data_IF_193028898094
#
_entry.id   IF_193028898094
#
_cell.length_a   1.000
_cell.length_b   1.000
_cell.length_c   1.000
_cell.angle_alpha   90.00
_cell.angle_beta   90.00
_cell.angle_gamma   90.00
#
_symmetry.space_group_name_H-M   'P 1'
#
loop_
_entity.id
_entity.type
_entity.pdbx_description
1 polymer ?
#
# COMPACT_ATOMS: atom_id res chain seq x y z
N UNK A 1 93.41 -20.40 24.77
CA UNK A 1 94.49 -21.14 23.73
C UNK A 1 93.89 -22.40 23.39
N UNK A 2 93.82 -22.72 22.51
CA UNK A 2 93.48 -24.20 21.63
C UNK A 2 92.09 -25.43 22.27
N UNK A 3 91.84 -25.81 21.60
CA UNK A 3 91.58 -26.15 20.34
C UNK A 3 90.90 -27.46 19.98
N UNK A 4 89.99 -27.69 18.80
CA UNK A 4 89.43 -28.58 18.22
C UNK A 4 88.41 -29.50 18.75
N UNK A 5 87.45 -30.20 18.08
CA UNK A 5 87.32 -30.70 16.42
C UNK A 5 85.77 -30.70 16.31
N UNK A 6 85.54 -30.70 14.95
CA UNK A 6 84.90 -31.50 14.19
C UNK A 6 83.12 -31.74 14.25
N UNK A 7 82.34 -32.31 13.61
CA UNK A 7 82.19 -32.28 12.13
C UNK A 7 80.58 -32.50 11.73
N UNK A 8 80.35 -32.12 10.60
CA UNK A 8 80.84 -31.64 9.34
C UNK A 8 79.42 -31.58 8.74
N UNK A 9 79.50 -30.52 7.29
CA UNK A 9 78.50 -30.22 6.60
C UNK A 9 78.24 -30.94 5.39
N UNK A 10 76.71 -30.36 5.23
CA UNK A 10 75.86 -30.55 3.69
C UNK A 10 74.90 -29.46 2.78
N UNK A 11 75.88 -29.00 2.20
CA UNK A 11 74.68 -28.42 0.66
C UNK A 11 74.65 -28.16 -0.49
N UNK A 12 74.67 -27.95 -1.28
CA UNK A 12 74.71 -27.05 -3.01
C UNK A 12 75.30 -26.66 -2.99
N UNK A 13 75.46 -26.41 -4.78
CA UNK A 13 75.51 -25.19 -5.46
C UNK A 13 74.55 -25.85 -6.51
N UNK A 14 74.51 -24.27 -7.45
CA UNK A 14 73.57 -23.85 -8.51
C UNK A 14 74.04 -24.30 -9.80
N UNK A 15 73.18 -24.40 -11.06
CA UNK A 15 73.47 -24.25 -12.37
C UNK A 15 72.20 -23.72 -13.14
N UNK A 16 72.33 -23.36 -14.74
CA UNK A 16 71.39 -22.10 -14.79
C UNK A 16 70.87 -21.70 -16.20
N UNK A 17 70.38 -22.18 -17.08
CA UNK A 17 69.68 -21.35 -18.67
C UNK A 17 68.91 -21.18 -18.67
N UNK A 18 68.59 -20.40 -19.97
CA UNK A 18 67.20 -19.46 -20.15
C UNK A 18 66.68 -19.72 -22.09
N UNK A 19 65.45 -19.48 -21.92
CA UNK A 19 64.68 -19.38 -23.31
C UNK A 19 63.39 -18.44 -23.12
N UNK A 20 63.64 -17.04 -23.53
CA UNK A 20 62.23 -16.90 -24.96
C UNK A 20 60.75 -16.80 -23.99
N UNK A 21 60.50 -15.61 -23.74
CA UNK A 21 59.66 -14.55 -24.21
C UNK A 21 58.36 -15.19 -25.26
N UNK A 22 56.81 -14.73 -24.48
CA UNK A 22 55.67 -14.09 -25.24
C UNK A 22 54.80 -12.96 -24.61
N UNK A 23 53.93 -12.81 -25.01
CA UNK A 23 52.99 -11.18 -24.62
C UNK A 23 51.39 -11.97 -24.14
N UNK A 24 50.98 -11.32 -23.42
CA UNK A 24 49.94 -10.34 -23.54
C UNK A 24 48.66 -10.85 -22.51
N UNK A 25 47.75 -9.74 -22.60
CA UNK A 25 46.03 -9.67 -21.68
C UNK A 25 45.95 -10.72 -20.35
N UNK A 26 45.73 -9.85 -19.89
CA UNK A 26 44.00 -9.78 -18.75
C UNK A 26 43.02 -9.94 -19.64
N UNK A 27 41.71 -10.73 -18.66
CA UNK A 27 41.00 -9.52 -18.26
C UNK A 27 40.66 -10.18 -16.94
N UNK A 28 40.22 -9.08 -16.02
CA UNK A 28 39.55 -9.24 -14.81
C UNK A 28 38.38 -8.45 -14.59
N UNK A 29 37.32 -8.96 -15.52
CA UNK A 29 36.31 -8.57 -15.92
C UNK A 29 34.78 -8.91 -15.96
N UNK A 30 34.44 -8.91 -14.71
CA UNK A 30 33.16 -9.94 -14.05
C UNK A 30 32.62 -9.36 -12.75
N UNK A 31 32.38 -7.67 -11.89
CA UNK A 31 31.69 -7.67 -11.51
C UNK A 31 31.20 -6.36 -11.41
N UNK A 32 30.80 -5.44 -12.36
CA UNK A 32 30.58 -4.17 -12.41
C UNK A 32 29.08 -4.00 -12.75
N UNK A 33 28.53 -5.24 -13.30
CA UNK A 33 26.91 -5.21 -14.38
C UNK A 33 26.01 -5.10 -13.07
N UNK A 34 25.79 -5.61 -11.82
CA UNK A 34 24.75 -5.50 -10.69
C UNK A 34 24.71 -4.09 -10.40
N UNK A 35 25.66 -3.21 -10.04
CA UNK A 35 25.57 -1.79 -9.61
C UNK A 35 24.20 -1.06 -10.52
N UNK A 36 24.71 -1.08 -11.64
CA UNK A 36 24.13 -0.36 -13.00
C UNK A 36 22.20 -0.76 -12.45
N UNK A 37 21.82 -1.62 -12.46
CA UNK A 37 20.29 -2.46 -12.01
C UNK A 37 19.64 -1.31 -10.81
N UNK A 38 20.55 -1.25 -9.82
CA UNK A 38 19.87 -0.93 -8.66
C UNK A 38 19.56 0.63 -8.44
N UNK A 39 20.65 0.98 -8.72
CA UNK A 39 20.65 2.48 -9.40
C UNK A 39 19.14 2.56 -10.33
N UNK A 40 19.28 2.41 -11.83
CA UNK A 40 17.87 2.16 -12.49
C UNK A 40 16.99 2.48 -12.02
N UNK A 41 16.48 1.40 -11.00
CA UNK A 41 15.06 1.12 -10.03
C UNK A 41 14.96 2.27 -9.28
N UNK A 42 16.17 2.82 -8.67
CA UNK A 42 15.29 3.85 -7.61
C UNK A 42 14.75 4.93 -8.74
N UNK A 43 16.07 5.54 -9.64
CA UNK A 43 15.94 6.73 -10.28
C UNK A 43 14.53 6.60 -11.01
N UNK A 44 14.11 5.17 -11.46
CA UNK A 44 12.36 5.24 -11.99
C UNK A 44 11.42 5.24 -11.33
N UNK A 45 11.85 4.73 -9.78
CA UNK A 45 10.64 5.32 -8.76
C UNK A 45 10.86 6.67 -7.83
N UNK A 46 11.51 7.43 -8.04
CA UNK A 46 11.83 8.69 -7.90
C UNK A 46 10.83 9.70 -8.58
N UNK A 47 11.20 9.55 -10.07
CA UNK A 47 10.61 10.32 -11.21
C UNK A 47 9.03 9.62 -10.90
N UNK A 48 8.86 8.42 -10.89
CA UNK A 48 7.57 7.70 -10.63
C UNK A 48 6.86 8.80 -9.67
N UNK A 49 7.08 8.89 -8.38
CA UNK A 49 6.11 9.29 -7.15
C UNK A 49 6.93 11.23 -6.96
N UNK A 50 7.57 11.25 -7.82
CA UNK A 50 8.35 12.88 -8.18
C UNK A 50 8.57 12.91 -6.24
N UNK A 51 9.91 12.19 -6.07
CA UNK A 51 10.78 12.34 -4.87
C UNK A 51 12.27 12.52 -5.21
N UNK A 52 13.01 12.86 -3.85
CA UNK A 52 14.25 12.48 -3.51
C UNK A 52 14.34 11.10 -2.75
N UNK A 53 13.61 10.70 -2.44
CA UNK A 53 13.84 9.78 -1.21
C UNK A 53 13.14 8.44 -1.70
N UNK A 54 13.36 7.28 -1.88
CA UNK A 54 12.83 5.96 -1.97
C UNK A 54 12.78 5.21 -0.38
N UNK A 55 12.00 4.72 0.16
CA UNK A 55 11.61 3.95 1.67
C UNK A 55 12.04 2.29 1.34
N UNK A 56 13.40 1.66 2.18
CA UNK A 56 13.08 0.33 1.63
C UNK A 56 12.31 -0.26 3.11
N UNK A 57 13.15 -0.64 4.01
CA UNK A 57 12.71 -1.47 5.23
C UNK A 57 11.86 -0.33 6.27
N UNK A 58 12.62 0.75 6.26
CA UNK A 58 12.16 1.82 7.23
C UNK A 58 11.12 2.74 6.47
N UNK A 59 9.97 2.80 7.35
CA UNK A 59 8.70 3.74 6.34
C UNK A 59 9.12 5.37 6.39
N UNK A 60 9.21 5.95 5.58
CA UNK A 60 9.40 7.53 5.74
C UNK A 60 8.10 8.55 5.28
N UNK A 61 7.87 9.72 6.13
CA UNK A 61 6.40 10.37 5.19
C UNK A 61 6.63 10.63 4.16
N UNK A 62 5.42 10.14 3.61
CA UNK A 62 4.80 11.19 2.10
C UNK A 62 4.22 11.92 2.27
N UNK A 63 4.46 13.28 1.57
CA UNK A 63 4.03 14.53 1.11
C UNK A 63 3.03 15.02 2.37
N UNK A 64 4.07 15.55 2.88
CA UNK A 64 3.93 15.97 4.58
C UNK A 64 2.92 17.52 4.36
N UNK A 65 3.77 18.21 3.54
CA UNK A 65 3.20 19.64 2.45
C UNK A 65 2.00 19.95 1.90
N UNK A 66 0.94 18.96 1.51
CA UNK A 66 -0.18 19.10 1.20
C UNK A 66 -1.42 18.91 2.17
N UNK A 67 -0.67 18.77 3.12
CA UNK A 67 -1.89 18.58 4.35
C UNK A 67 -2.08 19.76 5.15
N UNK A 68 -3.21 20.61 5.36
CA UNK A 68 -3.08 21.70 5.95
C UNK A 68 -3.33 21.91 7.58
N UNK A 69 -2.86 22.86 7.97
CA UNK A 69 -2.45 22.84 9.21
C UNK A 69 -3.59 22.37 10.39
N UNK A 70 -4.84 22.85 9.97
CA UNK A 70 -6.19 22.72 11.07
C UNK A 70 -6.81 21.27 10.15
N UNK A 71 -6.38 20.58 9.39
CA UNK A 71 -6.27 19.86 8.74
C UNK A 71 -5.58 17.84 9.56
N UNK A 72 -6.59 16.85 9.12
CA UNK A 72 -6.47 15.12 9.65
C UNK A 72 -6.19 14.62 8.35
N UNK A 73 -4.83 14.11 7.76
CA UNK A 73 -5.07 12.91 6.53
C UNK A 73 -5.63 11.79 6.88
N UNK A 74 -6.27 10.75 6.48
CA UNK A 74 -7.05 9.97 6.46
C UNK A 74 -6.30 8.55 5.79
N UNK A 75 -6.73 8.76 4.93
CA UNK A 75 -6.18 7.60 3.62
C UNK A 75 -5.53 8.20 2.39
N UNK A 76 -4.69 7.87 1.62
CA UNK A 76 -3.85 8.13 0.00
C UNK A 76 -4.02 7.14 -0.39
N UNK A 77 -4.55 7.34 -1.93
CA UNK A 77 -4.01 5.87 -2.91
C UNK A 77 -3.69 6.72 -3.92
N UNK A 78 -3.11 5.98 -5.12
CA UNK A 78 -2.42 6.74 -6.86
C UNK A 78 -4.19 5.96 -7.39
N UNK A 79 -3.74 6.65 -8.74
CA UNK A 79 -4.67 5.97 -9.74
C UNK A 79 -3.85 4.70 -10.51
N UNK A 80 -4.31 3.85 -11.15
CA UNK A 80 -3.29 2.96 -11.12
C UNK A 80 -2.35 3.20 -12.31
N UNK A 81 -2.47 3.95 -12.65
CA UNK A 81 -1.15 4.59 -13.93
C UNK A 81 -0.10 5.56 -13.14
N UNK A 82 -0.14 5.54 -11.78
CA UNK A 82 0.22 6.79 -10.96
C UNK A 82 0.42 7.63 -11.31
N UNK A 83 -0.17 8.57 -12.15
CA UNK A 83 -0.35 9.93 -12.66
C UNK A 83 -1.08 11.11 -11.54
N UNK A 84 -2.34 9.97 -10.69
CA UNK A 84 -3.03 11.43 -9.91
C UNK A 84 -2.99 10.34 -8.62
N UNK A 85 -2.26 11.73 -7.24
CA UNK A 85 -2.90 10.81 -6.36
C UNK A 85 -4.11 11.81 -5.30
N UNK A 86 -4.92 10.91 -4.63
CA UNK A 86 -5.98 10.81 -4.22
C UNK A 86 -6.29 10.97 -2.07
N UNK A 87 -6.24 11.75 -1.69
CA UNK A 87 -5.97 11.58 -0.20
C UNK A 87 -7.33 12.11 0.46
N UNK A 88 -7.51 11.84 1.72
CA UNK A 88 -8.94 12.88 2.27
C UNK A 88 -8.17 13.38 3.49
N UNK A 89 -8.72 14.46 3.38
CA UNK A 89 -8.62 15.25 4.80
C UNK A 89 -9.85 15.70 5.65
N UNK A 90 -9.92 15.37 6.61
CA UNK A 90 -11.15 15.68 7.67
C UNK A 90 -10.42 17.08 8.41
N UNK A 91 -11.86 17.87 9.20
CA UNK A 91 -11.53 18.49 10.07
C UNK A 91 -10.60 18.13 11.25
N UNK A 92 -10.87 18.83 12.56
CA UNK A 92 -9.68 18.08 13.57
C UNK A 92 -11.35 17.45 14.50
N UNK A 93 -12.57 17.93 14.49
CA UNK A 93 -13.35 17.41 15.28
C UNK A 93 -13.94 15.64 13.98
N UNK A 94 -13.66 15.74 13.02
CA UNK A 94 -14.26 14.75 12.51
C UNK A 94 -15.77 15.03 11.78
N UNK A 95 -16.09 16.33 11.80
CA UNK A 95 -17.22 16.61 10.99
C UNK A 95 -17.44 16.79 9.52
N UNK A 96 -16.06 17.56 9.04
CA UNK A 96 -16.34 17.69 7.58
C UNK A 96 -14.79 17.00 7.14
N UNK A 97 -15.39 15.74 5.71
CA UNK A 97 -14.48 14.71 5.27
C UNK A 97 -14.75 14.82 3.46
N UNK A 98 -13.26 15.45 2.82
CA UNK A 98 -13.24 15.88 1.48
C UNK A 98 -12.45 15.06 1.01
N UNK A 99 -12.45 14.35 0.11
CA UNK A 99 -10.81 14.50 -1.22
C UNK A 99 -10.55 15.30 -1.15
N UNK A 100 -9.21 15.15 -1.63
CA UNK A 100 -8.38 15.76 -2.21
C UNK A 100 -7.57 15.43 -3.80
N UNK A 101 -7.14 16.10 -4.59
CA UNK A 101 -6.18 15.59 -6.02
C UNK A 101 -5.54 16.14 -5.95
N UNK A 102 -3.77 15.65 -6.22
CA UNK A 102 -2.63 16.21 -7.32
C UNK A 102 -2.43 15.52 -8.46
N UNK A 103 -1.76 16.47 -9.77
CA UNK A 103 -1.84 15.34 -10.77
C UNK A 103 -0.44 15.94 -11.25
N UNK A 104 0.03 14.69 -11.59
CA UNK A 104 1.40 14.72 -12.24
C UNK A 104 1.57 15.27 -13.84
N UNK A 105 1.82 16.19 -14.07
CA UNK A 105 2.10 16.68 -15.35
C UNK A 105 4.07 17.78 -15.92
N UNK A 106 4.40 16.68 -16.79
CA UNK A 106 5.86 17.23 -17.03
C UNK A 106 6.62 17.20 -15.78
N UNK A 107 6.65 16.08 -14.84
CA UNK A 107 7.18 15.68 -14.02
C UNK A 107 7.25 16.41 -12.73
N UNK A 108 5.94 17.28 -12.75
CA UNK A 108 5.40 18.33 -11.77
C UNK A 108 4.28 18.09 -10.65
N UNK A 109 4.16 17.81 -9.61
CA UNK A 109 2.49 17.68 -8.98
C UNK A 109 1.99 19.00 -8.85
N UNK A 110 1.03 19.27 -9.40
CA UNK A 110 -0.35 20.14 -9.26
C UNK A 110 -0.22 20.58 -7.78
N UNK A 111 -0.74 21.66 -7.55
CA UNK A 111 -1.65 22.17 -6.05
C UNK A 111 -2.68 21.34 -6.03
N UNK A 112 -2.63 20.96 -4.93
CA UNK A 112 -4.28 20.22 -4.33
C UNK A 112 -5.23 21.28 -5.06
N UNK A 113 -6.46 19.97 -5.40
CA UNK A 113 -7.68 20.44 -5.67
C UNK A 113 -8.65 19.22 -5.02
N UNK A 114 -9.82 19.77 -4.78
CA UNK A 114 -11.13 18.85 -4.83
C UNK A 114 -11.51 17.95 -5.63
N UNK A 115 -11.70 16.49 -5.25
CA UNK A 115 -12.14 15.69 -6.32
C UNK A 115 -13.20 15.82 -6.61
N UNK A 116 -13.43 15.22 -8.22
CA UNK A 116 -15.22 15.40 -8.47
C UNK A 116 -15.80 14.96 -8.20
N UNK A 117 -15.89 14.14 -7.19
CA UNK A 117 -16.80 13.44 -6.56
C UNK A 117 -17.41 13.88 -5.51
N UNK A 118 -16.19 14.86 -4.31
CA UNK A 118 -17.17 15.39 -3.10
C UNK A 118 -18.46 15.89 -3.71
N UNK A 119 -19.34 16.21 -2.48
CA UNK A 119 -20.70 16.67 -2.01
C UNK A 119 -20.81 17.65 -0.81
N UNK A 120 -22.01 18.02 -0.36
CA UNK A 120 -22.06 19.00 0.96
C UNK A 120 -22.37 17.84 1.75
N UNK A 121 -21.76 16.56 1.68
CA UNK A 121 -21.80 15.28 2.70
C UNK A 121 -20.16 14.75 3.13
N UNK A 122 -19.89 14.24 3.75
CA UNK A 122 -18.69 13.77 3.86
C UNK A 122 -18.42 12.28 3.29
N UNK A 123 -17.33 12.46 2.68
CA UNK A 123 -16.34 11.49 1.22
C UNK A 123 -15.23 11.34 1.55
N UNK A 124 -14.96 9.74 1.77
CA UNK A 124 -13.66 9.07 2.31
C UNK A 124 -13.64 7.60 1.47
N UNK A 125 -12.18 7.39 2.67
CA UNK A 125 -11.72 5.57 1.82
C UNK A 125 -12.02 5.03 0.75
N UNK A 126 -11.53 5.81 -0.10
CA UNK A 126 -11.87 5.69 -1.81
C UNK A 126 -10.51 4.58 -2.18
N UNK A 127 -11.11 3.44 -3.53
CA UNK A 127 -10.10 3.09 -3.96
C UNK A 127 -10.36 3.17 -5.87
N UNK A 128 -9.46 2.77 -6.71
CA UNK A 128 -9.77 2.43 -7.90
C UNK A 128 -10.12 1.47 -8.11
N UNK A 129 -11.25 1.07 -8.82
CA UNK A 129 -10.55 -0.36 -9.81
C UNK A 129 -9.38 -1.00 -10.81
N UNK A 130 -8.76 -1.69 -10.59
CA UNK A 130 -7.40 -2.08 -11.21
C UNK A 130 -7.17 -1.40 -12.44
N UNK A 131 -7.99 -1.57 -13.17
CA UNK A 131 -8.36 -1.07 -14.69
C UNK A 131 -8.53 0.27 -14.93
N UNK A 132 -8.67 1.51 -14.07
CA UNK A 132 -8.47 2.58 -13.51
C UNK A 132 -9.99 2.94 -14.22
N UNK A 133 -10.73 2.34 -14.40
CA UNK A 133 -12.47 2.90 -15.07
C UNK A 133 -13.11 3.28 -14.15
N UNK A 134 -12.65 3.17 -12.83
CA UNK A 134 -13.91 2.82 -11.64
C UNK A 134 -13.45 3.62 -10.58
N UNK A 135 -14.21 4.70 -9.82
CA UNK A 135 -13.59 4.77 -8.54
C UNK A 135 -14.52 4.65 -7.69
N UNK A 136 -14.08 3.56 -6.35
CA UNK A 136 -15.31 3.62 -5.05
C UNK A 136 -14.76 4.27 -4.33
N UNK A 137 -15.81 5.10 -3.30
CA UNK A 137 -16.01 5.29 -2.17
C UNK A 137 -16.07 5.38 -1.21
N UNK A 138 -16.74 5.80 0.15
CA UNK A 138 -17.65 5.65 1.19
C UNK A 138 -18.00 7.14 0.68
N UNK A 139 -19.47 7.21 1.23
CA UNK A 139 -20.10 8.98 1.48
C UNK A 139 -21.24 8.85 2.37
N UNK A 140 -21.49 9.60 2.95
CA UNK A 140 -22.63 9.71 3.90
C UNK A 140 -24.17 10.55 2.91
N UNK A 141 -23.52 10.75 1.84
CA UNK A 141 -24.92 11.47 1.41
C UNK A 141 -26.27 10.50 1.47
N UNK A 142 -27.50 11.06 1.24
CA UNK A 142 -28.73 10.43 1.40
C UNK A 142 -28.91 9.75 0.19
N UNK A 143 -29.02 8.17 0.13
CA UNK A 143 -29.32 7.59 -1.10
C UNK A 143 -31.02 7.38 -1.10
N UNK A 144 -31.75 6.98 -2.08
CA UNK A 144 -32.94 8.06 -2.49
C UNK A 144 -33.64 6.03 -2.74
N UNK A 145 -33.78 5.65 -1.35
CA UNK A 145 -34.35 5.13 -0.79
C UNK A 145 -34.73 4.87 0.88
N UNK A 146 -35.80 4.87 0.65
CA UNK A 146 -36.73 4.82 2.00
C UNK A 146 -36.32 3.96 2.79
N UNK A 147 -36.11 4.51 4.37
CA UNK A 147 -35.80 3.76 5.73
C UNK A 147 -34.17 3.32 5.46
N UNK A 148 -33.61 3.68 4.49
CA UNK A 148 -31.93 3.68 4.88
C UNK A 148 -31.32 5.13 5.56
N UNK A 149 -30.57 4.88 6.61
CA UNK A 149 -29.83 5.55 7.46
C UNK A 149 -29.27 6.31 7.15
N UNK A 150 -28.97 7.75 7.09
CA UNK A 150 -27.74 8.67 7.00
C UNK A 150 -26.53 7.85 7.79
N UNK A 151 -26.03 7.44 6.92
CA UNK A 151 -24.02 7.01 7.84
C UNK A 151 -23.49 6.51 6.33
N UNK A 152 -22.45 6.05 6.32
CA UNK A 152 -21.31 5.87 5.19
C UNK A 152 -22.01 4.42 4.75
N UNK A 153 -22.04 4.61 3.18
CA UNK A 153 -22.66 3.98 1.97
C UNK A 153 -21.84 3.92 1.38
N UNK A 154 -21.62 3.13 0.70
CA UNK A 154 -20.31 2.69 -1.02
C UNK A 154 -20.82 2.99 -2.26
N UNK A 155 -20.34 4.09 -2.52
CA UNK A 155 -20.72 4.58 -4.11
C UNK A 155 -19.60 4.30 -5.47
N UNK A 156 -19.84 4.36 -6.12
CA UNK A 156 -18.86 4.60 -7.26
C UNK A 156 -18.79 5.76 -8.14
N UNK A 157 -17.92 6.13 -9.06
CA UNK A 157 -18.12 6.57 -10.63
C UNK A 157 -17.23 6.27 -11.28
N UNK A 158 -18.00 5.80 -12.76
CA UNK A 158 -17.38 5.36 -14.00
C UNK A 158 -16.52 6.05 -14.60
N UNK A 159 -15.33 5.96 -15.22
CA UNK A 159 -14.77 6.91 -16.45
C UNK A 159 -15.29 6.65 -17.45
N UNK A 160 -16.46 7.52 -18.47
CA UNK A 160 -16.89 6.96 -19.70
C UNK A 160 -15.92 8.00 -20.88
N UNK A 161 -15.39 7.03 -21.71
CA UNK A 161 -14.37 8.69 -22.63
C UNK A 161 -14.32 9.40 -22.05
N UNK A 162 -12.97 9.42 -21.22
CA UNK A 162 -12.13 9.80 -20.42
C UNK A 162 -12.61 10.98 -19.30
N UNK A 163 -14.14 10.91 -19.10
CA UNK A 163 -14.54 11.55 -18.07
C UNK A 163 -15.16 10.96 -16.89
N UNK A 164 -15.67 11.43 -15.94
CA UNK A 164 -15.73 10.64 -14.62
C UNK A 164 -17.70 11.40 -14.85
N UNK A 165 -18.48 10.23 -15.34
CA UNK A 165 -19.93 9.90 -14.67
C UNK A 165 -20.36 10.46 -13.44
N UNK A 166 -21.46 11.05 -13.27
CA UNK A 166 -22.14 11.26 -12.19
C UNK A 166 -22.35 10.08 -10.50
N UNK A 167 -21.80 10.47 -9.57
CA UNK A 167 -21.66 9.09 -8.36
C UNK A 167 -22.95 8.83 -8.62
N UNK A 168 -22.87 7.40 -8.59
CA UNK A 168 -24.23 6.37 -8.16
C UNK A 168 -24.02 5.63 -6.71
N UNK A 169 -25.35 5.26 -6.26
CA UNK A 169 -24.97 4.18 -4.89
C UNK A 169 -24.91 2.70 -5.18
N UNK A 170 -23.75 1.82 -4.57
CA UNK A 170 -23.89 0.32 -4.08
C UNK A 170 -24.52 -0.06 -3.53
N UNK A 171 -25.77 -0.72 -3.65
CA UNK A 171 -26.81 -1.50 -3.60
C UNK A 171 -26.01 -2.79 -2.53
N UNK A 172 -26.35 -3.10 -1.61
CA UNK A 172 -25.52 -4.15 -0.24
C UNK A 172 -26.82 -4.57 -0.09
N UNK A 173 -27.84 -5.67 -0.22
CA UNK A 173 -29.31 -5.70 -0.16
C UNK A 173 -29.37 -5.98 1.62
N UNK A 174 -28.71 -6.85 2.03
CA UNK A 174 -28.16 -7.59 3.50
C UNK A 174 -27.81 -6.53 4.47
N UNK A 175 -26.92 -5.51 3.96
CA UNK A 175 -26.51 -4.06 4.52
C UNK A 175 -26.99 -2.76 4.62
N UNK A 176 -28.17 -2.56 3.79
CA UNK A 176 -29.00 -1.48 3.23
C UNK A 176 -29.13 -0.23 4.90
N UNK A 177 -28.89 -1.38 6.02
CA UNK A 177 -29.27 -0.88 7.47
C UNK A 177 -27.81 -0.75 8.55
N UNK A 178 -26.85 -0.86 7.64
CA UNK A 178 -25.74 -1.04 8.15
C UNK A 178 -24.56 0.00 7.82
N UNK A 179 -23.64 0.80 8.31
CA UNK A 179 -22.46 1.19 7.57
C UNK A 179 -21.71 0.25 7.33
N UNK A 180 -21.40 0.86 6.36
CA UNK A 180 -20.79 -0.06 5.12
C UNK A 180 -19.29 1.30 4.40
N UNK A 181 -18.19 0.80 4.40
CA UNK A 181 -16.81 1.99 4.06
C UNK A 181 -15.45 1.11 3.56
N UNK A 182 -14.80 1.79 3.25
CA UNK A 182 -13.57 1.51 3.12
C UNK A 182 -13.44 0.40 1.30
N UNK A 183 -14.25 0.72 0.67
CA UNK A 183 -14.51 -0.15 -0.50
C UNK A 183 -13.02 -0.58 -1.18
N UNK A 184 -13.07 -1.50 -2.09
CA UNK A 184 -11.80 -2.14 -2.99
C UNK A 184 -12.41 -3.10 -3.70
N UNK A 185 -12.09 -3.15 -5.27
CA UNK A 185 -12.43 -3.67 -5.82
C UNK A 185 -11.68 -4.48 -6.64
N UNK A 186 -11.63 -6.15 -6.92
CA UNK A 186 -10.42 -6.82 -7.55
C UNK A 186 -10.80 -7.29 -8.87
N UNK A 187 -9.97 -7.84 -9.51
CA UNK A 187 -9.71 -7.77 -11.13
C UNK A 187 -11.18 -9.22 -11.62
N UNK A 188 -11.79 -10.24 -10.22
CA UNK A 188 -12.68 -10.91 -10.17
C UNK A 188 -14.25 -9.86 -10.46
N UNK A 189 -14.22 -8.76 -10.40
CA UNK A 189 -15.12 -7.48 -9.61
C UNK A 189 -15.33 -7.85 -8.58
N UNK A 190 -15.10 -8.48 -7.65
CA UNK A 190 -15.55 -8.83 -5.95
C UNK A 190 -14.99 -7.55 -5.04
N UNK A 191 -16.48 -6.99 -4.81
CA UNK A 191 -15.80 -5.64 -3.51
C UNK A 191 -15.93 -6.05 -2.48
N UNK A 192 -14.80 -5.82 -1.98
CA UNK A 192 -14.14 -5.72 -0.69
C UNK A 192 -14.65 -4.71 0.39
N UNK A 193 -14.97 -4.46 1.49
CA UNK A 193 -15.02 -3.27 2.57
C UNK A 193 -15.01 -3.64 3.93
N UNK A 194 -15.23 -2.56 4.64
CA UNK A 194 -15.64 -3.10 6.25
C UNK A 194 -17.07 -2.60 6.82
N UNK A 195 -17.85 -3.59 7.13
CA UNK A 195 -19.03 -3.45 7.89
C UNK A 195 -19.56 -3.35 9.18
N UNK A 196 -19.89 -2.24 9.88
CA UNK A 196 -20.22 -2.24 11.27
C UNK A 196 -21.48 -1.97 11.38
N UNK A 197 -22.30 -2.18 12.82
CA UNK A 197 -23.39 -1.14 12.88
C UNK A 197 -23.14 0.09 13.05
N UNK A 198 -24.30 0.91 13.16
CA UNK A 198 -24.30 2.38 13.06
C UNK A 198 -23.52 3.40 14.88
N UNK A 199 -23.55 2.15 15.58
CA UNK A 199 -22.55 2.71 16.68
C UNK A 199 -21.10 2.31 16.67
N UNK A 200 -20.65 1.87 15.65
CA UNK A 200 -19.43 0.79 14.94
C UNK A 200 -18.73 -0.15 15.94
N UNK A 201 -19.84 -1.16 16.45
CA UNK A 201 -20.29 -2.38 17.01
C UNK A 201 -19.72 -3.08 15.44
N UNK A 202 -19.47 -4.43 16.42
CA UNK A 202 -19.29 -5.47 14.84
C UNK A 202 -18.26 -5.29 14.03
N UNK A 203 -17.25 -4.37 14.11
CA UNK A 203 -16.51 -4.32 13.26
C UNK A 203 -16.03 -5.45 12.05
N UNK A 204 -16.30 -5.50 11.23
CA UNK A 204 -15.09 -6.62 10.71
C UNK A 204 -15.39 -6.41 9.07
N UNK A 205 -14.58 -7.24 8.08
CA UNK A 205 -14.38 -7.13 7.08
C UNK A 205 -15.10 -8.45 6.04
N UNK A 206 -15.95 -7.62 5.11
CA UNK A 206 -17.11 -8.28 4.17
C UNK A 206 -16.78 -8.52 2.74
N UNK A 207 -17.13 -8.99 1.84
CA UNK A 207 -16.95 -8.88 0.32
C UNK A 207 -18.09 -9.14 0.25
N UNK A 208 -18.69 -8.72 -1.75
CA UNK A 208 -19.86 -8.89 -2.22
C UNK A 208 -19.52 -9.27 -3.90
N UNK A 209 -19.62 -9.92 -4.04
CA UNK A 209 -19.83 -10.87 -5.77
C UNK A 209 -20.58 -9.40 -6.59
N UNK A 210 -19.99 -9.81 -7.31
CA UNK A 210 -20.35 -8.74 -8.87
C UNK A 210 -21.19 -9.70 -9.91
N UNK A 211 -22.63 -9.61 -10.17
CA UNK A 211 -23.71 -10.87 -10.93
C UNK A 211 -24.59 -9.99 -11.14
N UNK A 212 -24.02 -10.39 -12.97
CA UNK A 212 -25.13 -10.25 -14.14
C UNK A 212 -25.33 -8.33 -13.50
N UNK A 213 -24.19 -7.29 -13.38
CA UNK A 213 -24.16 -6.02 -13.11
C UNK A 213 -24.59 -5.25 -11.85
N UNK A 214 -24.82 -6.08 -10.87
CA UNK A 214 -25.30 -6.15 -9.16
C UNK A 214 -24.08 -6.21 -8.73
N UNK A 215 -24.35 -5.81 -7.08
CA UNK A 215 -23.00 -6.76 -6.17
C UNK A 215 -24.83 -7.57 -5.15
N UNK A 216 -23.94 -8.42 -4.59
CA UNK A 216 -25.19 -9.20 -3.85
C UNK A 216 -24.91 -9.41 -2.63
N UNK A 217 -25.29 -10.02 -1.51
CA UNK A 217 -25.71 -10.53 -0.55
C UNK A 217 -24.26 -10.77 0.32
N UNK A 218 -23.87 -9.83 1.14
CA UNK A 218 -21.99 -9.26 1.57
C UNK A 218 -21.91 -10.78 2.30
N UNK A 219 -21.10 -11.04 1.86
CA UNK A 219 -20.06 -12.50 3.10
C UNK A 219 -18.94 -12.21 3.73
N UNK A 220 -18.78 -12.65 5.29
CA UNK A 220 -17.50 -11.98 5.98
C UNK A 220 -16.30 -12.94 5.52
N UNK A 221 -15.04 -12.08 5.46
CA UNK A 221 -14.09 -12.75 5.08
C UNK A 221 -13.47 -13.08 6.26
N UNK A 222 -13.79 -14.28 6.17
CA UNK A 222 -13.21 -15.38 7.61
C UNK A 222 -11.43 -15.78 7.54
N UNK A 223 -10.92 -14.92 8.61
CA UNK A 223 -9.41 -15.49 8.99
C UNK A 223 -9.11 -15.55 10.35
N UNK A 224 -8.17 -16.52 10.70
CA UNK A 224 -7.63 -16.80 11.46
C UNK A 224 -7.07 -15.54 12.59
N UNK A 225 -7.97 -15.06 12.82
CA UNK A 225 -8.01 -13.90 14.52
C UNK A 225 -9.30 -13.23 14.73
N UNK A 226 -9.47 -13.57 16.08
CA UNK A 226 -10.22 -13.28 16.75
C UNK A 226 -10.99 -11.77 16.92
N UNK A 227 -9.75 -10.42 16.27
CA UNK A 227 -9.76 -9.66 16.40
C UNK A 227 -10.91 -8.79 15.57
N UNK A 228 -11.38 -7.73 15.81
CA UNK A 228 -11.74 -6.82 14.85
C UNK A 228 -11.14 -6.72 14.05
N UNK A 229 -11.74 -5.87 12.41
CA UNK A 229 -10.54 -5.28 11.71
C UNK A 229 -11.25 -4.05 10.44
N UNK A 230 -10.19 -3.62 9.94
CA UNK A 230 -11.03 -2.46 9.20
C UNK A 230 -9.92 -1.75 8.50
N UNK A 231 -10.29 -1.12 7.72
CA UNK A 231 -9.64 -0.71 6.75
C UNK A 231 -9.03 -1.67 5.79
N UNK A 232 -9.64 -2.32 4.99
CA UNK A 232 -8.43 -3.32 4.67
C UNK A 232 -8.34 -2.79 3.31
N UNK A 233 -7.53 -3.85 2.55
CA UNK A 233 -6.67 -3.62 1.20
C UNK A 233 -6.30 -4.86 0.61
N UNK A 234 -7.32 -5.12 -0.77
CA UNK A 234 -6.94 -6.45 -0.93
C UNK A 234 -6.15 -6.15 -2.66
N UNK A 235 -5.52 -7.00 -2.78
CA UNK A 235 -4.18 -7.72 -4.24
C UNK A 235 -5.80 -7.39 -5.26
N UNK A 236 -5.22 -6.97 -6.25
CA UNK A 236 -6.43 -6.73 -7.72
C UNK A 236 -6.40 -8.67 -8.02
N UNK A 237 -5.53 -9.22 -7.85
CA UNK A 237 -5.52 -10.84 -8.31
C UNK A 237 -6.10 -11.69 -7.12
N UNK A 238 -6.91 -11.22 -5.98
CA UNK A 238 -7.26 -12.11 -4.46
C UNK A 238 -5.94 -12.90 -3.88
N UNK A 239 -4.51 -12.60 -4.10
CA UNK A 239 -3.39 -13.52 -3.57
C UNK A 239 -2.88 -13.08 -2.14
N UNK A 240 -3.30 -11.85 -1.60
CA UNK A 240 -3.17 -11.18 -0.53
C UNK A 240 -4.21 -10.34 -0.08
N UNK A 241 -4.32 -10.00 1.27
CA UNK A 241 -5.15 -8.82 1.66
C UNK A 241 -4.30 -8.65 3.38
N UNK A 242 -4.26 -7.43 3.33
CA UNK A 242 -3.69 -6.13 4.34
C UNK A 242 -5.01 -5.80 5.37
N UNK A 243 -4.78 -5.68 6.49
CA UNK A 243 -5.71 -5.15 7.29
C UNK A 243 -5.61 -4.12 8.78
N UNK A 244 -5.96 -3.23 9.03
CA UNK A 244 -5.72 -2.41 10.85
C UNK A 244 -6.60 -3.76 11.57
N UNK A 245 -5.86 -4.26 12.60
CA UNK A 245 -6.62 -4.96 13.33
C UNK A 245 -7.26 -4.06 15.09
N UNK A 246 -8.43 -3.76 15.10
CA UNK A 246 -8.86 -3.26 16.17
C UNK A 246 -8.61 -4.11 17.46
N UNK A 247 -7.94 -3.68 17.80
CA UNK A 247 -7.16 -4.40 19.17
C UNK A 247 -6.70 -3.27 19.90
N UNK A 248 -5.52 -3.22 20.68
CA UNK A 248 -4.83 -2.04 21.49
C UNK A 248 -4.44 -1.17 20.55
N UNK A 249 -3.58 -1.53 19.61
CA UNK A 249 -2.82 -0.51 18.81
C UNK A 249 -3.21 -0.31 17.28
N UNK A 250 -4.19 -0.95 16.82
CA UNK A 250 -4.42 -0.78 15.41
C UNK A 250 -3.31 -1.49 14.30
N UNK A 251 -2.86 -2.81 14.75
CA UNK A 251 -1.82 -3.58 14.13
C UNK A 251 -2.56 -3.98 12.83
N UNK A 252 -1.23 -3.60 11.54
CA UNK A 252 -1.46 -3.39 10.19
C UNK A 252 -1.24 -5.24 10.23
N UNK A 253 -1.93 -6.26 9.57
CA UNK A 253 -2.10 -8.03 9.57
C UNK A 253 -1.81 -7.84 8.18
N UNK A 254 -1.54 -8.76 7.63
CA UNK A 254 -1.05 -9.65 6.09
C UNK A 254 -1.80 -10.96 6.38
N UNK A 255 -2.32 -11.54 5.48
CA UNK A 255 -3.08 -12.78 5.49
C UNK A 255 -2.87 -13.26 3.48
N UNK A 256 -3.07 -14.78 3.19
CA UNK A 256 -2.65 -15.05 1.68
C UNK A 256 -4.00 -15.88 1.49
N UNK A 257 -4.67 -15.78 0.57
CA UNK A 257 -5.41 -16.86 -0.18
C UNK A 257 -4.74 -18.07 -0.51
N UNK A 258 -5.62 -19.56 -0.18
CA UNK A 258 -4.94 -20.63 -0.34
C UNK A 258 -5.32 -21.14 -1.69
N UNK A 259 -6.05 -19.79 -2.94
CA UNK A 259 -6.49 -20.47 -4.00
C UNK A 259 -7.79 -21.33 -4.24
N UNK A 260 -8.85 -21.28 -2.80
CA UNK A 260 -9.50 -22.17 -2.57
C UNK A 260 -10.57 -21.41 -1.87
N UNK A 261 -10.18 -20.22 -1.86
CA UNK A 261 -11.44 -19.07 -0.98
C UNK A 261 -10.74 -18.68 0.59
N UNK A 262 -9.89 -19.43 1.16
CA UNK A 262 -9.45 -19.10 2.46
C UNK A 262 -8.63 -18.29 2.58
N UNK A 263 -8.20 -17.94 3.63
CA UNK A 263 -7.41 -16.73 3.88
C UNK A 263 -6.31 -17.01 5.24
N UNK A 264 -5.43 -18.03 5.12
CA UNK A 264 -4.53 -18.30 5.79
C UNK A 264 -3.06 -17.58 5.91
N UNK A 265 -2.10 -18.12 6.63
CA UNK A 265 -0.92 -17.31 7.48
C UNK A 265 -1.26 -16.17 7.86
N UNK A 266 -2.01 -16.25 8.21
CA UNK A 266 -2.26 -14.70 8.69
C UNK A 266 -1.12 -14.08 10.29
N UNK A 267 -0.98 -13.02 9.65
CA UNK A 267 0.45 -12.53 10.64
C UNK A 267 0.52 -10.96 10.62
N UNK A 268 1.51 -10.56 11.83
CA UNK A 268 1.60 -9.07 11.70
C UNK A 268 2.78 -8.58 10.78
N UNK A 269 2.43 -7.51 10.03
CA UNK A 269 3.88 -6.78 9.68
C UNK A 269 4.96 -6.49 10.70
N UNK A 270 6.26 -6.40 10.27
CA UNK A 270 6.82 -5.82 11.11
C UNK A 270 7.33 -4.79 11.58
N UNK A 271 7.79 -4.63 12.85
CA UNK A 271 7.84 -3.61 13.60
C UNK A 271 8.53 -1.99 12.88
N UNK A 272 8.89 -2.21 11.65
CA UNK A 272 9.26 -1.00 11.25
C UNK A 272 8.15 -0.25 10.74
N UNK A 273 6.91 -1.15 10.24
CA UNK A 273 5.62 -0.63 9.87
C UNK A 273 5.13 -0.65 11.35
N UNK A 274 4.78 -1.45 12.58
CA UNK A 274 4.12 -1.55 13.24
C UNK A 274 4.92 -1.05 14.56
N UNK A 275 4.98 0.37 14.50
CA UNK A 275 5.56 1.24 15.74
C UNK A 275 4.77 2.81 16.33
N UNK A 276 3.63 2.69 15.26
CA UNK A 276 3.03 3.95 15.60
C UNK A 276 0.90 3.07 15.79
N UNK A 277 0.19 3.72 16.25
CA UNK A 277 -1.34 3.35 15.56
C UNK A 277 -1.31 3.78 14.07
N UNK A 278 -2.31 2.55 13.12
CA UNK A 278 -2.39 2.89 11.87
C UNK A 278 -3.50 2.60 11.73
N UNK A 279 -3.50 2.56 9.96
CA UNK A 279 -4.70 2.35 9.28
C UNK A 279 -4.52 2.68 7.78
N UNK A 280 -5.61 2.57 7.16
CA UNK A 280 -5.53 2.81 5.59
C UNK A 280 -4.86 2.39 4.43
N UNK A 281 -4.38 1.23 4.70
CA UNK A 281 -3.26 0.41 4.23
C UNK A 281 -3.74 1.10 2.27
N UNK A 282 -2.51 0.94 1.26
CA UNK A 282 -2.74 1.35 0.06
C UNK A 282 -1.49 0.37 -0.48
N UNK A 283 -1.39 -0.68 -1.26
CA UNK A 283 -0.35 -0.83 -1.67
C UNK A 283 -0.58 -0.47 -3.51
N UNK A 284 0.48 -0.10 -4.12
CA UNK A 284 0.57 0.06 -5.31
C UNK A 284 0.92 -0.85 -6.62
N UNK A 285 0.28 -0.85 -7.81
CA UNK A 285 0.00 -1.85 -8.53
C UNK A 285 0.92 -2.25 -9.12
N UNK A 286 2.01 -2.06 -8.24
CA UNK A 286 3.70 -3.18 -9.12
C UNK A 286 3.72 -4.17 -7.44
N UNK A 287 2.71 -4.42 -6.72
CA UNK A 287 3.28 -4.99 -5.74
C UNK A 287 4.04 -4.24 -4.53
N UNK A 288 5.13 -3.37 -4.82
CA UNK A 288 6.59 -2.58 -4.20
C UNK A 288 6.33 -1.64 -2.85
N UNK A 289 5.11 -0.77 -3.16
CA UNK A 289 5.20 0.03 -1.83
C UNK A 289 3.75 0.50 -1.36
N UNK A 290 4.22 -0.03 0.30
CA UNK A 290 2.76 0.04 1.13
C UNK A 290 2.77 1.53 1.86
N UNK A 291 2.00 2.39 0.82
CA UNK A 291 1.31 3.85 2.04
C UNK A 291 0.45 3.25 3.40
N UNK A 292 0.56 3.89 4.17
CA UNK A 292 -0.17 3.85 5.38
C UNK A 292 -0.56 5.44 5.95
N UNK A 293 -1.60 5.24 6.61
CA UNK A 293 -1.55 6.56 7.63
C UNK A 293 -1.45 6.25 9.05
N UNK A 294 -0.48 7.11 9.72
CA UNK A 294 -0.38 6.40 11.35
C UNK A 294 -0.18 8.09 11.95
N UNK A 295 -0.57 8.06 13.18
CA UNK A 295 -0.14 8.61 14.35
C UNK A 295 -0.78 8.61 15.45
N UNK A 296 -0.03 9.44 16.42
CA UNK A 296 -0.87 9.96 17.73
C UNK A 296 -2.27 10.08 17.54
N UNK A 297 -3.30 9.23 18.29
CA UNK A 297 -5.22 9.49 17.90
C UNK A 297 -5.15 10.77 19.41
N UNK A 298 -4.46 10.90 20.04
CA UNK A 298 -4.84 11.98 21.15
C UNK A 298 -4.34 13.81 20.47
N UNK A 299 -3.42 13.40 19.77
CA UNK A 299 -2.69 14.89 19.10
C UNK A 299 -3.07 15.00 17.68
N UNK A 300 -3.93 13.74 16.86
CA UNK A 300 -4.40 14.47 15.76
C UNK A 300 -3.54 14.80 14.70
N UNK A 301 -2.36 14.11 14.97
CA UNK A 301 -1.07 14.60 13.74
C UNK A 301 -0.67 13.72 12.91
N UNK A 302 -1.90 13.47 12.48
CA UNK A 302 -1.27 11.97 11.64
C UNK A 302 -1.08 12.66 10.28
N UNK A 303 0.18 11.47 9.69
CA UNK A 303 0.84 11.26 8.72
C UNK A 303 0.56 10.46 7.92
N UNK A 304 0.26 10.35 6.30
CA UNK A 304 0.72 9.03 5.27
C UNK A 304 2.20 8.67 5.76
N UNK A 305 2.74 7.35 6.23
CA UNK A 305 4.16 6.94 5.86
C UNK A 305 4.02 5.98 4.47
N UNK A 306 5.23 5.88 4.00
CA UNK A 306 5.35 4.75 3.22
C UNK A 306 6.46 4.29 2.76
N UNK A 307 6.81 2.73 2.72
CA UNK A 307 7.75 1.72 2.57
C UNK A 307 8.11 0.52 1.51
N UNK A 308 9.06 -0.11 1.54
CA UNK A 308 8.96 -1.11 0.50
C UNK A 308 7.83 -2.45 1.09
N UNK A 309 7.45 -3.04 0.46
CA UNK A 309 6.38 -3.81 0.73
C UNK A 309 7.29 -5.21 0.54
N UNK A 310 7.71 -5.52 -0.04
CA UNK A 310 7.64 -6.83 -1.08
C UNK A 310 8.58 -8.00 -0.31
N UNK A 311 8.91 -7.79 0.72
CA UNK A 311 9.72 -9.15 1.90
C UNK A 311 8.54 -9.41 2.15
N UNK A 312 7.68 -8.57 3.15
CA UNK A 312 6.22 -8.82 3.63
C UNK A 312 5.43 -9.66 2.77
N UNK A 313 5.15 -9.05 1.56
CA UNK A 313 4.01 -10.26 0.86
C UNK A 313 5.32 -11.41 0.09
N UNK A 314 6.15 -11.72 -0.02
CA UNK A 314 7.05 -12.68 -0.37
C UNK A 314 7.15 -13.93 0.69
N UNK A 315 7.22 -13.32 1.68
CA UNK A 315 7.87 -14.35 2.82
C UNK A 315 6.47 -15.39 3.47
N UNK A 316 6.20 -16.01 2.81
CA UNK A 316 5.70 -17.07 3.24
C UNK A 316 6.07 -18.62 3.00
#
# INVERSE_FOLDING_TARGET
>A
MQNNSEANWRSKPYTNTLALIKNMNKPLFVLILTMFFLGCKNEKAKLEFLTEKIPNEIPIVFRKEIIPDNGIIHKGIFSPDLKEYYYTISDKNFENFNVFKIEKTNDIWSEPKEAFFNSDYNDHGMSFSPNGKTLYFSSTRPVSIDGIPETWHIWKSDKINGKWDKPVFIDIPNFRNKLVSHPIVTNSGTLYFHKSNLDYSEMDIYYSEHINGKFMDAKRVELNSKLRKCTPYISPEEDYLIYASIGNELDLMISYNDGNGKWINTKKLNDKINNESQGNPYVTPDNKFLFFTTGEHMEKKWKVKWVNIESEIKNN
#
